data_IF_769789172098
#
_entry.id   IF_769789172098
#
_cell.length_a   1.000
_cell.length_b   1.000
_cell.length_c   1.000
_cell.angle_alpha   90.00
_cell.angle_beta   90.00
_cell.angle_gamma   90.00
#
_symmetry.space_group_name_H-M   'P 1'
#
loop_
_entity.id
_entity.type
_entity.pdbx_description
1 polymer ?
#
# COMPACT_ATOMS: atom_id res chain seq x y z
N UNK A 1 -16.04 20.59 -5.36
CA UNK A 1 -14.54 20.06 -4.43
C UNK A 1 -15.05 20.33 -3.15
N UNK A 2 -15.40 19.01 -2.47
CA UNK A 2 -15.37 19.58 -1.26
C UNK A 2 -14.17 19.57 -0.37
N UNK A 3 -13.62 20.34 -0.15
CA UNK A 3 -12.72 20.63 1.12
C UNK A 3 -13.73 20.38 1.87
N UNK A 4 -13.95 19.36 3.38
CA UNK A 4 -14.06 19.29 4.55
C UNK A 4 -13.13 20.02 5.65
N UNK A 5 -13.48 21.61 5.63
CA UNK A 5 -12.78 22.11 6.84
C UNK A 5 -13.09 21.36 8.42
N UNK A 6 -12.00 20.42 8.92
CA UNK A 6 -12.42 19.70 10.33
C UNK A 6 -10.94 20.56 10.85
N UNK A 7 -11.37 21.22 12.15
CA UNK A 7 -9.90 21.47 13.00
C UNK A 7 -8.64 20.76 13.14
N UNK A 8 -7.92 20.77 12.85
CA UNK A 8 -6.30 20.49 12.73
C UNK A 8 -6.43 19.67 14.12
N UNK A 9 -6.75 18.03 13.95
CA UNK A 9 -6.91 17.41 15.02
C UNK A 9 -5.61 16.96 14.88
N UNK A 10 -4.57 16.36 16.10
CA UNK A 10 -3.59 15.81 16.24
C UNK A 10 -2.93 14.76 15.08
N UNK A 11 -4.25 14.01 15.24
CA UNK A 11 -3.95 13.18 13.70
C UNK A 11 -3.55 13.43 11.99
N UNK A 12 -3.94 15.09 11.87
CA UNK A 12 -3.98 15.56 10.57
C UNK A 12 -2.14 15.67 10.48
N UNK A 13 -1.70 16.35 11.34
CA UNK A 13 -0.36 16.80 11.94
C UNK A 13 0.87 15.58 11.24
N UNK A 14 -0.11 14.26 11.83
CA UNK A 14 0.80 13.56 12.05
C UNK A 14 0.99 12.92 10.61
N UNK A 15 -0.70 13.06 9.57
CA UNK A 15 -0.87 12.22 8.09
C UNK A 15 0.11 13.18 7.18
N UNK A 16 0.23 14.37 7.42
CA UNK A 16 1.09 15.36 6.63
C UNK A 16 2.54 15.24 6.81
N UNK A 17 3.19 14.74 7.81
CA UNK A 17 4.63 13.96 7.91
C UNK A 17 4.70 12.59 7.36
N UNK A 18 3.75 11.48 7.78
CA UNK A 18 3.68 10.09 7.38
C UNK A 18 3.40 9.87 5.80
N UNK A 19 2.67 11.06 4.58
CA UNK A 19 2.45 10.77 3.09
C UNK A 19 3.75 11.02 2.91
N UNK A 20 4.54 11.73 3.29
CA UNK A 20 6.22 11.98 2.34
C UNK A 20 7.03 10.88 2.69
N UNK A 21 7.38 10.35 4.11
CA UNK A 21 7.84 9.29 4.54
C UNK A 21 7.23 7.70 3.93
N UNK A 22 6.22 7.83 3.71
CA UNK A 22 5.33 6.05 2.82
C UNK A 22 6.28 6.55 1.76
N UNK A 23 6.36 7.49 0.70
CA UNK A 23 6.72 8.18 -0.71
C UNK A 23 8.01 7.28 -0.35
N UNK A 24 8.94 7.98 0.07
CA UNK A 24 10.06 7.91 0.14
C UNK A 24 10.75 6.93 0.21
N UNK A 25 9.77 5.71 1.57
CA UNK A 25 10.34 4.35 2.02
C UNK A 25 9.68 3.08 1.23
N UNK A 26 8.79 3.72 0.39
CA UNK A 26 8.46 2.46 -0.74
C UNK A 26 9.22 3.28 -2.01
N UNK A 27 9.97 3.94 -2.52
CA UNK A 27 10.68 4.30 -3.37
C UNK A 27 12.18 3.98 -3.00
N UNK A 28 12.94 3.82 -1.81
CA UNK A 28 14.10 3.10 -1.06
C UNK A 28 13.79 1.35 -1.50
N UNK A 29 12.28 0.75 -1.49
CA UNK A 29 11.89 -0.45 -1.41
C UNK A 29 11.45 -0.81 -3.04
N UNK A 30 12.12 -0.37 -3.81
CA UNK A 30 12.06 -0.59 -5.41
C UNK A 30 10.17 -0.36 -5.83
N UNK A 31 9.71 0.07 -5.17
CA UNK A 31 8.43 0.28 -5.56
C UNK A 31 7.47 -0.89 -5.36
N UNK A 32 7.97 -1.68 -4.68
CA UNK A 32 7.40 -3.43 -4.98
C UNK A 32 6.69 -3.51 -3.64
N UNK A 33 6.84 -2.96 -2.66
CA UNK A 33 6.25 -2.78 -1.09
C UNK A 33 4.55 -2.29 -1.31
N UNK A 34 3.62 -3.43 -1.18
CA UNK A 34 2.06 -3.16 -0.78
C UNK A 34 1.61 -2.69 0.14
N UNK A 35 0.35 -2.04 0.74
CA UNK A 35 -0.15 -2.38 1.97
C UNK A 35 0.19 -3.20 3.21
N UNK A 36 0.55 -4.54 2.86
CA UNK A 36 1.30 -5.40 3.92
C UNK A 36 2.61 -5.50 4.24
N UNK A 37 3.43 -5.14 3.33
CA UNK A 37 5.07 -4.98 3.60
C UNK A 37 5.51 -3.58 4.14
N UNK A 38 4.06 -2.37 4.10
CA UNK A 38 4.59 -1.04 3.58
C UNK A 38 4.36 -0.98 5.76
N UNK A 39 3.26 -1.51 5.97
CA UNK A 39 2.55 -1.60 7.38
C UNK A 39 3.80 -2.13 8.44
N UNK A 40 4.65 -3.28 7.51
CA UNK A 40 5.53 -3.74 8.69
C UNK A 40 6.64 -2.95 9.11
N UNK A 41 7.27 -2.71 7.44
CA UNK A 41 8.27 -1.30 7.49
C UNK A 41 8.18 -0.43 8.39
N UNK A 42 6.71 0.18 8.35
CA UNK A 42 6.61 1.50 9.43
C UNK A 42 6.67 1.28 10.85
N UNK A 43 6.02 -0.30 10.98
CA UNK A 43 6.17 -0.44 12.39
C UNK A 43 7.53 -0.49 12.82
N UNK A 44 8.38 -0.96 11.87
CA UNK A 44 9.91 -1.64 12.28
C UNK A 44 11.03 -0.07 12.55
N UNK A 45 10.40 0.80 11.93
CA UNK A 45 10.82 2.20 11.82
C UNK A 45 10.20 3.41 13.14
N UNK A 46 8.98 2.40 14.35
CA UNK A 46 8.74 3.05 15.29
C UNK A 46 7.11 3.39 15.33
N UNK A 47 6.83 3.74 13.72
CA UNK A 47 5.28 4.27 13.75
C UNK A 47 4.22 3.36 13.90
N UNK A 48 3.56 4.14 15.55
CA UNK A 48 2.42 3.29 15.67
C UNK A 48 1.23 3.76 14.83
N UNK A 49 0.99 2.80 13.56
CA UNK A 49 -0.10 2.99 12.71
C UNK A 49 -0.94 1.60 12.42
N UNK A 50 -2.17 2.06 12.33
CA UNK A 50 -3.02 0.82 11.69
C UNK A 50 -2.92 0.47 9.96
N UNK A 51 -2.77 -0.93 9.81
CA UNK A 51 -3.03 -1.39 8.95
C UNK A 51 -4.10 -0.76 7.30
N UNK A 52 -4.63 -0.10 7.90
CA UNK A 52 -6.01 0.49 7.19
C UNK A 52 -5.41 2.27 6.90
N UNK A 53 -4.66 2.30 8.07
CA UNK A 53 -4.22 4.03 8.16
C UNK A 53 -2.68 4.02 6.89
N UNK A 54 -1.70 2.96 7.11
CA UNK A 54 -1.19 2.63 6.09
C UNK A 54 -1.87 2.52 4.47
N UNK A 55 -2.81 2.14 3.86
CA UNK A 55 -3.84 1.90 2.59
C UNK A 55 -3.71 3.09 2.51
N UNK A 56 -4.59 4.01 3.55
CA UNK A 56 -4.65 5.23 3.47
C UNK A 56 -3.73 6.07 2.68
N UNK A 57 -2.35 5.95 3.84
CA UNK A 57 -1.78 7.03 3.65
C UNK A 57 -1.10 6.95 1.86
N UNK A 58 -0.74 5.55 1.60
CA UNK A 58 -0.22 4.94 0.05
C UNK A 58 -1.10 5.53 -0.91
N UNK A 59 -2.70 5.68 -0.74
CA UNK A 59 -3.31 6.23 -1.84
C UNK A 59 -3.09 7.74 -1.70
N UNK A 60 -2.78 8.43 -0.36
CA UNK A 60 -2.33 9.96 -0.57
C UNK A 60 -1.21 10.05 -1.30
N UNK A 61 -0.14 9.03 -1.23
CA UNK A 61 1.24 9.55 -1.39
C UNK A 61 0.98 9.06 -2.60
N UNK A 62 -0.03 8.84 -3.44
CA UNK A 62 0.25 8.19 -4.62
C UNK A 62 1.10 6.76 -5.04
N UNK A 63 1.20 5.77 -4.15
CA UNK A 63 2.23 5.33 -4.50
C UNK A 63 1.40 3.59 -3.98
N UNK A 64 1.69 2.14 -4.67
CA UNK A 64 1.06 0.95 -4.87
C UNK A 64 1.97 -0.11 -5.07
N UNK A 65 2.27 -0.80 -4.01
CA UNK A 65 2.42 -2.36 -4.34
C UNK A 65 2.38 -3.10 -5.71
N UNK A 66 3.29 -3.73 -6.23
CA UNK A 66 3.30 -4.48 -7.49
C UNK A 66 2.10 -5.74 -7.05
N UNK A 67 1.26 -5.82 -7.82
CA UNK A 67 0.85 -7.23 -8.04
C UNK A 67 1.56 -8.07 -9.14
N UNK A 68 1.14 -9.63 -8.64
CA UNK A 68 1.36 -10.08 -10.05
C UNK A 68 0.19 -10.14 -10.80
N UNK A 69 0.90 -10.09 -12.17
CA UNK A 69 0.27 -9.95 -13.46
C UNK A 69 -0.09 -11.43 -13.77
N UNK A 70 -1.32 -11.64 -14.34
CA UNK A 70 -2.71 -12.66 -14.99
C UNK A 70 -1.19 -13.94 -14.61
N UNK A 71 -2.19 -14.98 -14.03
CA UNK A 71 -1.71 -16.31 -13.70
C UNK A 71 -1.39 -16.72 -15.17
N UNK A 72 -0.91 -17.28 -15.98
CA UNK A 72 -0.28 -17.96 -17.26
C UNK A 72 -0.59 -19.42 -16.82
N UNK A 73 -1.82 -19.87 -17.51
CA UNK A 73 -1.75 -21.02 -17.48
C UNK A 73 -1.85 -22.09 -18.88
N UNK A 74 -0.47 -22.73 -18.67
CA UNK A 74 -0.03 -23.46 -20.08
C UNK A 74 -0.51 -24.52 -20.55
N UNK A 75 -1.47 -25.27 -19.50
CA UNK A 75 -1.77 -26.25 -19.94
C UNK A 75 -3.58 -25.95 -20.08
N UNK A 76 -3.90 -26.10 -21.07
CA UNK A 76 -5.62 -26.54 -21.33
C UNK A 76 -6.08 -27.60 -21.20
N UNK A 77 -6.68 -28.14 -20.15
CA UNK A 77 -7.40 -29.67 -20.00
C UNK A 77 -8.04 -29.89 -21.32
N UNK A 78 -7.64 -30.90 -21.69
CA UNK A 78 -8.35 -31.58 -22.44
C UNK A 78 -9.54 -32.40 -22.53
N UNK A 79 -10.61 -32.03 -22.70
CA UNK A 79 -11.78 -32.52 -22.34
C UNK A 79 -12.08 -34.37 -22.91
N UNK A 80 -11.17 -34.51 -24.13
CA UNK A 80 -11.10 -35.90 -24.41
C UNK A 80 -10.27 -36.84 -23.81
N UNK A 81 -9.51 -36.27 -22.55
CA UNK A 81 -8.42 -37.63 -21.94
C UNK A 81 -9.12 -38.51 -21.38
N UNK A 82 -9.05 -39.63 -21.61
CA UNK A 82 -9.49 -40.87 -20.72
C UNK A 82 -9.12 -40.13 -19.30
N UNK A 83 -10.30 -40.70 -18.27
CA UNK A 83 -9.72 -40.85 -16.70
C UNK A 83 -9.14 -41.63 -16.46
#
# INVERSE_FOLDING_TARGET
>A
MHQSSTPVSACQLKDDLLIPEVARLHAENYGVYGRRKMHALLRRQGWDIGRDQTERMMRLAGVRGVRRSKRVFTTKSDPAAPR
#
